data_IF_925502923968
#
_entry.id   IF_925502923968
#
_cell.length_a   1.000
_cell.length_b   1.000
_cell.length_c   1.000
_cell.angle_alpha   90.00
_cell.angle_beta   90.00
_cell.angle_gamma   90.00
#
_symmetry.space_group_name_H-M   'P 1'
#
loop_
_entity.id
_entity.type
_entity.pdbx_description
1 polymer ?
#
# COMPACT_ATOMS: atom_id res chain seq x y z
N UNK A 1 0.37 11.30 -18.97
CA UNK A 1 1.36 10.98 -19.48
C UNK A 1 1.79 9.65 -19.78
N UNK A 2 2.53 9.07 -20.79
CA UNK A 2 2.35 8.25 -21.33
C UNK A 2 1.86 7.05 -20.62
N UNK A 3 1.54 6.08 -21.43
CA UNK A 3 1.25 4.91 -20.62
C UNK A 3 2.40 3.90 -20.32
N UNK A 4 2.26 3.34 -19.10
CA UNK A 4 3.39 2.65 -18.59
C UNK A 4 3.37 1.27 -19.25
N UNK A 5 4.61 0.73 -19.68
CA UNK A 5 4.62 -0.74 -20.29
C UNK A 5 3.52 -1.85 -19.84
N UNK A 6 3.08 -2.93 -20.72
CA UNK A 6 1.88 -3.19 -20.41
C UNK A 6 2.90 -4.34 -19.94
N UNK A 7 3.55 -5.09 -18.72
CA UNK A 7 4.62 -6.00 -18.05
C UNK A 7 4.84 -5.70 -16.55
N UNK A 8 5.23 -6.76 -15.93
CA UNK A 8 5.89 -6.57 -14.39
C UNK A 8 7.04 -6.62 -14.64
N UNK A 9 7.84 -5.95 -14.02
CA UNK A 9 8.93 -5.88 -13.77
C UNK A 9 9.53 -5.66 -12.33
N UNK A 10 10.81 -5.92 -11.93
CA UNK A 10 11.51 -5.91 -11.02
C UNK A 10 11.05 -7.69 -10.02
N UNK A 11 12.01 -7.82 -8.86
CA UNK A 11 11.69 -8.95 -8.00
C UNK A 11 10.46 -9.30 -7.27
N UNK A 12 9.37 -10.23 -8.06
CA UNK A 12 8.45 -10.58 -6.94
C UNK A 12 9.25 -11.59 -5.65
N UNK A 13 8.44 -11.93 -4.73
CA UNK A 13 8.96 -12.35 -3.66
C UNK A 13 7.98 -13.09 -2.95
N UNK A 14 8.19 -14.71 -2.69
CA UNK A 14 7.69 -15.65 -2.02
C UNK A 14 7.35 -16.70 -2.90
N UNK A 15 6.34 -18.00 -2.21
CA UNK A 15 6.56 -19.04 -3.04
C UNK A 15 5.25 -19.17 -4.19
N UNK A 16 4.29 -18.06 -3.97
CA UNK A 16 2.79 -17.68 -4.97
C UNK A 16 3.39 -16.89 -6.16
N UNK A 17 4.88 -16.49 -6.34
CA UNK A 17 5.21 -16.21 -7.72
C UNK A 17 5.72 -16.57 -8.71
N UNK A 18 5.31 -16.58 -9.90
CA UNK A 18 5.71 -17.36 -11.29
C UNK A 18 5.92 -16.40 -12.56
N UNK A 19 6.94 -15.81 -12.86
CA UNK A 19 7.47 -15.33 -13.84
C UNK A 19 7.13 -14.16 -13.38
N UNK A 20 6.09 -13.22 -13.78
CA UNK A 20 5.71 -12.20 -13.58
C UNK A 20 4.02 -11.73 -13.12
N UNK A 21 3.82 -12.68 -12.55
CA UNK A 21 2.38 -12.87 -11.71
C UNK A 21 2.59 -13.18 -10.25
N UNK A 22 1.73 -13.76 -9.10
CA UNK A 22 1.75 -14.35 -8.15
C UNK A 22 0.37 -14.80 -7.98
N UNK A 23 0.13 -15.76 -7.75
CA UNK A 23 -1.30 -16.55 -7.15
C UNK A 23 -1.77 -15.55 -5.85
N UNK A 24 -2.68 -15.41 -5.78
CA UNK A 24 -3.77 -14.54 -4.57
C UNK A 24 -3.49 -15.59 -3.07
N UNK A 25 -2.81 -15.16 -2.19
CA UNK A 25 -2.72 -15.77 -1.07
C UNK A 25 -4.02 -16.19 -0.01
N UNK A 26 -4.38 -17.52 0.37
CA UNK A 26 -5.48 -17.70 1.02
C UNK A 26 -5.24 -17.38 2.19
N UNK A 27 -3.95 -17.61 2.70
CA UNK A 27 -3.97 -17.33 4.16
C UNK A 27 -2.15 -16.45 4.08
N UNK A 28 -2.10 -16.08 4.86
CA UNK A 28 -0.92 -15.68 6.05
C UNK A 28 0.52 -16.80 5.16
N UNK A 29 0.23 -17.72 5.68
CA UNK A 29 1.40 -19.34 5.48
C UNK A 29 1.64 -19.29 4.06
N UNK A 30 0.52 -19.04 3.13
CA UNK A 30 0.56 -19.37 1.72
C UNK A 30 1.71 -18.00 0.97
N UNK A 31 1.59 -17.04 1.43
CA UNK A 31 2.63 -15.89 1.23
C UNK A 31 4.05 -15.96 1.43
N UNK A 32 4.30 -17.01 2.29
CA UNK A 32 5.51 -16.83 3.15
C UNK A 32 5.63 -15.98 3.77
N UNK A 33 7.49 -16.11 4.58
CA UNK A 33 7.73 -14.54 5.25
C UNK A 33 9.53 -14.80 3.90
N UNK A 34 10.09 -13.41 4.24
CA UNK A 34 11.28 -12.89 3.50
C UNK A 34 12.40 -14.00 4.32
N UNK A 35 13.02 -14.44 3.81
CA UNK A 35 14.45 -15.40 4.32
C UNK A 35 15.36 -14.30 5.12
N UNK A 36 16.17 -13.17 4.63
CA UNK A 36 16.21 -12.48 5.53
C UNK A 36 15.75 -11.19 6.64
N UNK A 37 15.85 -11.44 7.67
CA UNK A 37 15.02 -11.12 9.03
C UNK A 37 15.34 -9.37 9.23
N UNK A 38 15.41 -8.90 8.09
CA UNK A 38 15.72 -7.25 7.71
C UNK A 38 14.10 -7.08 6.59
N UNK A 39 14.01 -7.72 6.16
CA UNK A 39 12.77 -7.29 5.60
C UNK A 39 11.74 -7.68 5.43
N UNK A 40 10.82 -7.15 5.19
CA UNK A 40 9.06 -7.33 5.31
C UNK A 40 8.54 -7.54 4.35
N UNK A 41 7.44 -9.14 3.94
CA UNK A 41 6.60 -8.85 2.56
C UNK A 41 5.77 -8.27 2.90
N UNK A 42 5.16 -7.77 2.04
CA UNK A 42 3.91 -6.98 1.26
C UNK A 42 2.47 -7.78 0.46
N UNK A 43 2.00 -7.99 0.49
CA UNK A 43 1.20 -8.14 -0.58
C UNK A 43 0.53 -6.99 -0.71
N UNK A 44 0.70 -6.70 -2.74
CA UNK A 44 -0.11 -5.64 -3.05
C UNK A 44 -1.46 -6.24 -3.61
N UNK A 45 -2.48 -6.39 -4.04
CA UNK A 45 -3.80 -6.82 -4.59
C UNK A 45 -4.55 -5.51 -5.34
N UNK A 46 -4.69 -6.02 -6.58
CA UNK A 46 -5.05 -5.15 -7.88
C UNK A 46 -6.32 -5.72 -7.99
N UNK A 47 -7.20 -4.86 -8.01
CA UNK A 47 -8.70 -5.21 -8.56
C UNK A 47 -9.29 -4.31 -9.56
N UNK A 48 -9.61 -4.40 -10.90
CA UNK A 48 -10.73 -3.75 -11.89
C UNK A 48 -10.74 -4.67 -12.72
N UNK A 49 -11.96 -4.02 -13.56
CA UNK A 49 -11.84 -4.55 -14.87
C UNK A 49 -11.14 -3.89 -15.64
N UNK A 50 -10.28 -2.75 -15.41
CA UNK A 50 -9.62 -2.15 -16.50
C UNK A 50 -8.11 -2.61 -16.15
N UNK A 51 -7.13 -2.15 -16.60
CA UNK A 51 -5.83 -2.30 -16.80
C UNK A 51 -5.41 -1.28 -15.53
N UNK A 52 -3.93 -1.83 -14.62
CA UNK A 52 -4.16 -1.00 -13.18
C UNK A 52 -2.29 -1.52 -13.54
N UNK A 53 -1.96 -0.82 -13.20
CA UNK A 53 -0.09 -0.70 -12.84
C UNK A 53 0.27 0.00 -11.12
N UNK A 54 1.22 -0.78 -11.17
CA UNK A 54 1.24 0.29 -9.13
C UNK A 54 3.14 0.40 -9.52
N UNK A 55 3.66 1.11 -9.31
CA UNK A 55 5.20 1.66 -9.09
C UNK A 55 5.58 1.39 -8.15
N UNK A 56 6.89 0.60 -7.59
CA UNK A 56 7.41 1.10 -5.92
C UNK A 56 8.95 1.53 -6.00
N UNK A 57 9.78 1.72 -5.28
CA UNK A 57 10.90 2.14 -5.50
C UNK A 57 12.10 1.60 -6.79
N UNK A 58 12.54 1.78 -7.28
CA UNK A 58 13.41 1.72 -8.15
C UNK A 58 12.53 1.00 -9.59
N UNK A 59 12.96 0.18 -10.40
CA UNK A 59 12.79 0.24 -11.72
C UNK A 59 11.32 -0.90 -11.02
N UNK A 60 10.91 -1.41 -10.07
CA UNK A 60 9.79 -2.15 -9.84
C UNK A 60 8.18 -1.68 -10.41
N UNK A 61 7.54 -2.38 -11.31
CA UNK A 61 5.96 -2.41 -11.69
C UNK A 61 5.43 -3.15 -12.07
N UNK A 62 4.34 -3.51 -11.10
CA UNK A 62 3.29 -4.33 -11.16
C UNK A 62 2.30 -3.81 -12.14
N UNK A 63 2.12 -5.16 -13.17
CA UNK A 63 0.97 -4.53 -13.91
C UNK A 63 -0.03 -5.81 -13.41
N UNK A 64 -1.44 -5.27 -13.89
CA UNK A 64 -2.51 -6.15 -14.04
C UNK A 64 -3.39 -5.84 -15.14
N UNK A 65 -3.27 -7.34 -15.76
CA UNK A 65 -4.45 -7.03 -17.14
C UNK A 65 -5.81 -7.17 -17.20
N UNK A 66 -6.64 -6.30 -18.38
CA UNK A 66 -8.31 -6.77 -17.80
C UNK A 66 -8.67 -7.99 -17.82
N UNK A 67 -8.06 -9.01 -18.27
CA UNK A 67 -8.51 -10.72 -18.50
C UNK A 67 -8.79 -11.41 -16.94
N UNK A 68 -8.09 -10.70 -15.93
CA UNK A 68 -8.17 -10.94 -14.76
C UNK A 68 -9.19 -10.19 -13.69
N UNK A 69 -10.11 -10.08 -13.05
CA UNK A 69 -10.68 -9.31 -12.13
C UNK A 69 -9.65 -8.93 -11.14
N UNK A 70 -8.68 -9.55 -10.60
CA UNK A 70 -7.98 -9.75 -8.97
C UNK A 70 -6.31 -10.36 -9.66
N UNK A 71 -5.60 -9.41 -9.54
CA UNK A 71 -3.99 -9.80 -9.18
C UNK A 71 -3.54 -9.40 -7.97
N UNK A 72 -2.31 -10.45 -7.50
CA UNK A 72 -1.37 -10.47 -6.53
C UNK A 72 -0.07 -10.75 -6.86
N UNK A 73 0.63 -9.49 -5.94
CA UNK A 73 2.17 -9.34 -6.14
C UNK A 73 2.50 -9.51 -5.00
N UNK A 74 3.77 -9.87 -4.40
CA UNK A 74 4.50 -10.02 -3.16
C UNK A 74 5.85 -9.46 -3.48
N UNK A 75 5.89 -8.46 -2.52
CA UNK A 75 7.31 -7.63 -2.76
C UNK A 75 7.64 -7.55 -1.04
N UNK A 76 9.15 -7.67 -1.17
CA UNK A 76 9.95 -7.93 -0.15
C UNK A 76 10.40 -6.58 0.48
N UNK A 77 10.44 -5.41 1.29
CA UNK A 77 10.87 -4.10 1.36
C UNK A 77 11.77 -3.95 2.59
N UNK A 78 12.90 -3.56 2.15
CA UNK A 78 13.75 -3.29 3.91
C UNK A 78 13.03 -2.06 4.43
N UNK A 79 12.91 -2.19 6.07
CA UNK A 79 12.67 -0.37 6.69
C UNK A 79 13.31 1.10 6.02
N UNK A 80 12.50 1.66 5.94
CA UNK A 80 12.56 3.03 5.38
C UNK A 80 11.36 3.32 4.89
N UNK A 81 11.03 4.46 4.14
CA UNK A 81 10.45 5.18 3.05
C UNK A 81 10.32 4.80 1.61
N UNK A 82 9.45 3.80 1.25
CA UNK A 82 9.19 3.37 -0.06
C UNK A 82 7.65 4.02 -0.85
N UNK A 83 7.97 4.92 -1.65
CA UNK A 83 7.15 5.84 -2.42
C UNK A 83 6.61 4.84 -3.01
N UNK A 84 5.36 4.51 -3.45
CA UNK A 84 4.00 3.78 -4.42
C UNK A 84 3.02 4.55 -4.83
N UNK A 85 2.51 4.52 -6.63
CA UNK A 85 1.92 4.98 -7.04
C UNK A 85 0.63 3.76 -7.74
N UNK A 86 -0.21 4.04 -7.32
CA UNK A 86 -1.43 3.31 -8.62
C UNK A 86 -1.85 4.01 -9.91
N UNK A 87 -1.64 3.46 -10.65
CA UNK A 87 -2.33 4.54 -12.32
C UNK A 87 -3.76 3.26 -12.41
N UNK A 88 -4.55 4.26 -13.47
CA UNK A 88 -5.65 3.72 -13.88
C UNK A 88 -6.06 4.76 -15.34
N UNK A 89 -6.13 4.06 -16.52
CA UNK A 89 -6.49 5.30 -17.62
C UNK A 89 -7.68 4.55 -18.64
N UNK A 90 -9.16 5.07 -18.73
CA UNK A 90 -9.61 4.88 -19.27
C UNK A 90 -9.98 6.26 -19.82
N UNK A 91 -10.63 6.13 -21.12
CA UNK A 91 -11.66 7.15 -21.98
C UNK A 91 -12.97 7.61 -21.35
N UNK A 92 -13.57 6.42 -20.59
CA UNK A 92 -15.15 6.63 -20.29
C UNK A 92 -15.04 6.87 -18.91
N UNK A 93 -14.37 6.32 -17.81
CA UNK A 93 -13.83 6.59 -16.09
C UNK A 93 -13.13 5.50 -16.28
N UNK A 94 -12.38 5.59 -14.87
CA UNK A 94 -11.64 4.63 -14.41
C UNK A 94 -11.98 4.00 -13.02
N UNK A 95 -11.72 2.90 -13.19
CA UNK A 95 -11.76 1.72 -11.93
C UNK A 95 -10.65 1.40 -11.09
N UNK A 96 -10.47 1.22 -9.73
CA UNK A 96 -9.35 1.12 -9.43
C UNK A 96 -9.28 0.49 -7.94
N UNK A 97 -9.06 -0.73 -7.36
CA UNK A 97 -9.11 -0.84 -6.42
C UNK A 97 -7.32 -1.44 -6.10
N UNK A 98 -6.89 -1.13 -4.97
CA UNK A 98 -5.22 -1.60 -4.85
C UNK A 98 -5.55 -1.82 -3.28
N UNK A 99 -5.00 -3.06 -2.76
CA UNK A 99 -5.07 -3.07 -1.22
C UNK A 99 -3.49 -3.62 -0.96
N UNK A 100 -3.26 -2.97 -0.01
CA UNK A 100 -1.28 -3.06 0.56
C UNK A 100 -1.50 -3.78 2.19
N UNK A 101 -1.02 -5.25 2.06
CA UNK A 101 -1.11 -6.03 3.39
C UNK A 101 0.66 -6.42 3.56
N UNK A 102 0.89 -5.70 4.81
CA UNK A 102 2.06 -6.28 5.70
C UNK A 102 1.76 -7.94 6.11
N UNK A 103 2.68 -8.54 5.99
CA UNK A 103 2.49 -10.24 6.32
C UNK A 103 3.54 -10.34 7.59
N UNK A 104 2.88 -10.64 8.94
CA UNK A 104 3.17 -10.33 9.99
C UNK A 104 4.10 -11.97 10.11
N UNK A 105 5.77 -12.34 9.98
CA UNK A 105 6.20 -13.41 10.28
C UNK A 105 6.13 -14.23 11.44
N UNK A 106 5.84 -12.87 12.47
CA UNK A 106 5.73 -13.94 13.90
C UNK A 106 4.32 -13.99 14.12
N UNK A 107 3.57 -13.62 13.52
CA UNK A 107 1.98 -13.13 14.32
C UNK A 107 1.28 -14.19 13.35
N UNK A 108 1.44 -14.41 12.20
CA UNK A 108 0.86 -15.05 10.96
C UNK A 108 -0.40 -14.03 10.74
N UNK A 109 -0.38 -12.95 10.59
CA UNK A 109 -1.51 -12.22 10.18
C UNK A 109 -1.52 -11.28 9.41
N UNK A 110 -2.11 -10.93 8.39
CA UNK A 110 -1.69 -9.60 7.36
C UNK A 110 -2.59 -8.47 8.33
N UNK A 111 -1.72 -7.49 7.79
CA UNK A 111 -2.25 -6.36 9.01
C UNK A 111 -2.28 -4.90 7.76
N UNK A 112 -3.50 -4.93 7.39
CA UNK A 112 -4.27 -3.72 6.27
C UNK A 112 -3.43 -2.36 6.58
N UNK A 113 -2.19 -2.32 5.32
CA UNK A 113 -1.34 -1.47 5.45
C UNK A 113 -1.59 0.32 4.66
N UNK A 114 -2.50 -0.35 3.52
CA UNK A 114 -3.25 1.30 2.86
C UNK A 114 -4.17 -0.18 2.06
N UNK A 115 -5.32 1.53 2.17
CA UNK A 115 -6.07 0.78 0.83
C UNK A 115 -6.82 2.10 -0.06
N UNK A 116 -6.93 1.95 -1.29
CA UNK A 116 -7.44 2.72 -2.44
C UNK A 116 -8.61 2.25 -3.09
N UNK A 117 -9.50 2.67 -3.10
CA UNK A 117 -10.87 2.03 -3.57
C UNK A 117 -11.54 3.21 -4.55
N UNK A 118 -11.86 3.12 -5.51
CA UNK A 118 -12.83 3.49 -6.42
C UNK A 118 -13.50 3.24 -7.64
N UNK A 119 -15.01 3.29 -7.99
CA UNK A 119 -15.40 2.43 -9.26
C UNK A 119 -15.42 1.17 -8.60
N UNK A 120 -15.71 0.33 -7.78
CA UNK A 120 -15.85 -0.66 -7.74
C UNK A 120 -16.77 -1.40 -6.82
N UNK A 121 -18.20 -2.15 -8.12
CA UNK A 121 -18.49 -1.81 -9.63
C UNK A 121 -18.37 -0.74 -10.39
N UNK A 122 -17.88 0.19 -11.43
CA UNK A 122 -18.75 1.24 -12.17
C UNK A 122 -17.19 1.81 -12.85
N UNK A 123 -17.06 3.21 -12.77
CA UNK A 123 -17.00 4.17 -13.27
C UNK A 123 -16.54 4.95 -11.79
N UNK A 124 -15.27 5.11 -11.23
CA UNK A 124 -14.92 5.87 -10.17
C UNK A 124 -15.86 7.76 -10.41
N UNK A 125 -16.33 8.40 -9.55
CA UNK A 125 -16.39 9.22 -9.63
C UNK A 125 -15.95 10.79 -8.61
N UNK A 126 -15.86 11.84 -9.35
CA UNK A 126 -15.04 12.98 -8.35
C UNK A 126 -15.73 12.92 -7.00
N UNK A 127 -16.91 12.40 -6.79
CA UNK A 127 -17.39 12.60 -5.24
C UNK A 127 -16.99 11.63 -4.73
N UNK A 128 -16.94 10.54 -5.12
CA UNK A 128 -16.56 9.34 -4.74
C UNK A 128 -14.55 9.18 -4.31
N UNK A 129 -13.81 9.99 -5.23
CA UNK A 129 -12.79 10.57 -4.63
C UNK A 129 -12.79 11.35 -3.29
N UNK A 130 -13.74 12.18 -3.56
CA UNK A 130 -13.30 13.05 -2.40
C UNK A 130 -13.89 12.26 -1.12
N UNK A 131 -14.67 11.02 -0.81
CA UNK A 131 -15.12 10.71 0.06
C UNK A 131 -14.06 9.70 0.51
N UNK A 132 -13.53 9.09 -0.47
CA UNK A 132 -12.15 8.61 -0.17
C UNK A 132 -11.00 9.02 0.62
N UNK A 133 -10.96 10.21 0.12
CA UNK A 133 -10.11 11.57 1.16
C UNK A 133 -9.90 12.02 2.26
N UNK A 134 -11.24 11.46 2.38
CA UNK A 134 -12.05 12.20 4.37
C UNK A 134 -11.95 10.74 4.79
N UNK A 135 -12.20 9.71 3.89
CA UNK A 135 -12.13 8.55 4.73
C UNK A 135 -10.85 8.18 5.71
N UNK A 136 -9.79 9.07 4.77
CA UNK A 136 -8.22 8.60 5.62
C UNK A 136 -8.09 9.66 6.62
N UNK A 137 -8.86 10.45 7.28
CA UNK A 137 -9.08 10.79 8.39
C UNK A 137 -8.86 10.53 9.48
N UNK A 138 -9.00 9.22 9.29
CA UNK A 138 -9.66 8.40 10.52
C UNK A 138 -8.42 7.61 11.20
N UNK A 139 -7.28 7.34 10.01
CA UNK A 139 -6.18 7.07 10.66
C UNK A 139 -5.48 7.66 11.32
N UNK A 140 -5.37 7.43 12.41
CA UNK A 140 -4.44 8.70 13.12
C UNK A 140 -2.86 8.20 12.62
N UNK A 141 -2.46 8.89 12.68
CA UNK A 141 -0.73 8.91 12.09
C UNK A 141 -0.76 8.16 11.03
N UNK A 142 -1.76 8.11 10.43
CA UNK A 142 -1.57 7.15 9.10
C UNK A 142 -1.40 5.88 9.08
N UNK A 143 -1.51 5.33 10.18
CA UNK A 143 -1.75 3.84 10.77
C UNK A 143 -3.03 3.07 10.11
N UNK A 144 -3.29 2.62 9.37
CA UNK A 144 -4.51 1.64 8.36
C UNK A 144 -4.22 0.97 9.36
N UNK A 145 -4.25 -0.04 10.28
CA UNK A 145 -3.48 -0.86 11.16
C UNK A 145 -2.58 -0.73 12.55
N UNK A 146 -3.24 -0.44 13.41
CA UNK A 146 -2.27 -0.18 14.56
C UNK A 146 -1.93 -0.76 15.34
N UNK A 147 -1.80 -2.36 14.83
CA UNK A 147 -1.09 -3.61 15.30
C UNK A 147 0.18 -3.85 14.31
N UNK A 148 0.13 -3.22 12.99
CA UNK A 148 0.98 -2.91 11.60
C UNK A 148 2.11 -2.22 12.09
N UNK A 149 3.24 -2.52 11.10
CA UNK A 149 4.64 -2.23 11.64
C UNK A 149 4.79 -0.77 10.29
N UNK A 150 4.11 -0.47 9.33
CA UNK A 150 4.24 0.57 8.48
C UNK A 150 2.90 1.39 8.51
N UNK A 151 3.66 2.57 8.26
CA UNK A 151 2.68 3.94 8.27
C UNK A 151 2.43 4.86 6.87
N UNK A 152 1.34 5.52 6.61
CA UNK A 152 1.19 5.59 5.38
C UNK A 152 1.00 7.47 5.46
N UNK A 153 2.40 7.69 4.48
CA UNK A 153 2.70 9.51 4.30
C UNK A 153 1.93 10.03 2.89
N UNK A 154 1.55 10.95 2.95
CA UNK A 154 1.80 11.87 1.72
C UNK A 154 0.83 11.63 0.83
N UNK A 155 -0.30 10.51 1.47
CA UNK A 155 -1.84 10.52 -0.07
C UNK A 155 -2.11 11.36 -1.02
N UNK A 156 -1.72 11.02 -1.74
CA UNK A 156 -2.17 12.56 -2.77
C UNK A 156 -2.11 11.78 -4.68
N UNK A 157 -3.18 12.32 -5.18
CA UNK A 157 -3.73 12.33 -6.47
C UNK A 157 -4.35 13.30 -7.28
N UNK A 158 -3.64 12.43 -8.65
CA UNK A 158 -3.82 13.39 -10.07
C UNK A 158 -4.40 12.66 -10.99
N UNK A 159 -5.48 13.38 -11.40
CA UNK A 159 -6.63 12.39 -12.47
C UNK A 159 -7.27 13.23 -13.63
N UNK A 160 -7.47 12.83 -14.99
CA UNK A 160 -8.01 13.52 -16.19
C UNK A 160 -9.31 13.85 -15.70
N UNK A 161 -10.02 14.27 -17.00
CA UNK A 161 -11.23 14.11 -16.75
C UNK A 161 -11.59 13.32 -18.18
N UNK A 162 -12.86 12.94 -17.93
CA UNK A 162 -13.51 11.78 -18.85
C UNK A 162 -14.49 12.89 -20.11
N UNK A 163 -15.59 12.62 -20.78
CA UNK A 163 -15.84 13.58 -21.59
C UNK A 163 -17.78 14.10 -20.91
N UNK A 164 -17.80 13.14 -20.19
CA UNK A 164 -19.35 13.67 -19.09
C UNK A 164 -18.58 14.31 -18.32
N UNK A 165 -17.66 14.71 -17.80
CA UNK A 165 -16.86 15.35 -17.27
C UNK A 165 -17.38 15.28 -15.56
N UNK A 166 -17.87 14.07 -14.98
CA UNK A 166 -18.57 13.47 -13.78
C UNK A 166 -17.48 12.32 -13.51
N UNK A 167 -16.24 11.43 -14.28
CA UNK A 167 -15.90 10.69 -13.64
C UNK A 167 -13.98 10.62 -14.99
N UNK A 168 -13.49 10.57 -13.79
CA UNK A 168 -11.77 10.67 -13.85
C UNK A 168 -11.25 9.60 -15.22
N UNK A 169 -10.83 10.46 -16.40
CA UNK A 169 -10.27 9.48 -17.55
C UNK A 169 -9.04 8.99 -16.94
N UNK A 170 -7.60 9.47 -16.00
CA UNK A 170 -7.08 8.99 -15.60
C UNK A 170 -6.70 9.44 -14.32
N UNK A 171 -6.07 8.20 -13.31
CA UNK A 171 -6.29 8.56 -11.85
C UNK A 171 -4.43 7.65 -11.70
N UNK A 172 -4.19 9.06 -11.14
CA UNK A 172 -2.51 8.31 -10.40
C UNK A 172 -2.32 8.69 -8.89
N UNK A 173 -2.62 7.41 -7.93
CA UNK A 173 -2.92 8.02 -6.76
C UNK A 173 -1.27 7.45 -6.10
N UNK A 174 -0.88 8.02 -4.85
CA UNK A 174 0.13 8.30 -4.47
C UNK A 174 0.51 8.15 -3.39
N UNK A 175 1.11 7.41 -2.60
CA UNK A 175 1.48 7.29 -0.94
C UNK A 175 2.90 6.89 -1.13
N UNK A 176 3.19 7.30 0.20
CA UNK A 176 4.57 6.36 1.32
C UNK A 176 4.22 5.33 1.82
N UNK A 177 5.15 4.14 2.19
CA UNK A 177 4.67 3.14 2.71
C UNK A 177 6.72 3.47 3.61
N UNK A 178 6.26 4.01 4.91
CA UNK A 178 7.31 4.21 5.56
C UNK A 178 7.01 2.51 6.90
N UNK A 179 8.24 1.79 6.35
CA UNK A 179 8.01 0.38 6.89
C UNK A 179 9.02 0.68 7.94
N UNK A 180 8.54 0.20 8.89
CA UNK A 180 9.17 0.26 10.58
C UNK A 180 10.52 -0.82 10.48
N UNK A 181 11.62 -0.45 11.08
CA UNK A 181 12.39 -1.83 11.69
C UNK A 181 12.05 -2.77 12.35
N UNK A 182 11.26 -2.73 13.24
CA UNK A 182 10.49 -3.41 14.03
C UNK A 182 9.62 -4.42 13.48
N UNK A 183 9.16 -5.65 13.91
CA UNK A 183 7.99 -6.88 13.40
C UNK A 183 6.91 -6.22 14.03
N UNK A 184 5.59 -5.99 13.72
CA UNK A 184 4.64 -6.96 14.39
C UNK A 184 3.97 -7.81 15.73
N UNK A 185 3.97 -7.58 16.57
CA UNK A 185 4.40 -8.19 17.80
C UNK A 185 2.70 -8.88 18.42
N UNK A 186 1.93 -7.94 17.66
CA UNK A 186 0.26 -8.75 18.29
C UNK A 186 -0.15 -8.97 16.90
N UNK A 187 -1.37 -9.85 16.87
CA UNK A 187 -1.95 -9.80 15.94
C UNK A 187 -2.83 -9.00 14.75
N UNK A 188 -3.00 -8.50 13.90
CA UNK A 188 -4.11 -7.31 13.51
C UNK A 188 -5.74 -7.39 14.50
N UNK A 189 -5.81 -6.15 14.97
CA UNK A 189 -7.03 -6.05 15.44
C UNK A 189 -7.19 -5.82 16.45
N UNK A 190 -5.93 -6.26 17.39
CA UNK A 190 -5.73 -6.61 18.35
C UNK A 190 -6.20 -5.27 19.04
N UNK A 191 -7.14 -4.80 20.25
CA UNK A 191 -7.97 -3.75 20.96
C UNK A 191 -6.35 -3.09 21.40
N UNK A 192 -5.72 -3.68 21.88
CA UNK A 192 -4.35 -3.01 22.65
C UNK A 192 -3.36 -2.85 22.28
N UNK A 193 -3.71 -2.56 21.13
CA UNK A 193 -1.98 -2.38 19.99
C UNK A 193 -3.15 -0.60 19.76
N UNK A 194 -1.52 -0.02 20.10
CA UNK A 194 -1.64 1.56 20.31
C UNK A 194 -2.38 2.12 22.28
N UNK A 195 -2.63 0.91 22.85
CA UNK A 195 -2.20 1.62 24.30
C UNK A 195 -1.16 1.46 24.79
N UNK A 196 -0.39 2.14 25.60
CA UNK A 196 0.96 2.48 26.14
C UNK A 196 1.79 1.76 26.44
N UNK A 197 2.90 1.25 25.78
CA UNK A 197 3.93 0.95 26.70
C UNK A 197 4.60 -0.70 26.63
N UNK A 198 4.74 -1.08 25.49
CA UNK A 198 4.86 -2.12 24.72
C UNK A 198 5.66 -1.94 22.96
N UNK A 199 6.77 -1.34 23.57
CA UNK A 199 8.22 -1.66 22.23
C UNK A 199 8.71 -2.87 23.46
N UNK A 200 8.54 -4.36 22.75
CA UNK A 200 9.43 -5.29 22.81
C UNK A 200 10.76 -5.42 23.49
N UNK A 201 11.30 -5.69 23.93
CA UNK A 201 12.52 -5.50 24.66
C UNK A 201 13.35 -5.46 23.94
N UNK A 202 13.70 -4.18 23.66
CA UNK A 202 14.99 -3.60 22.39
C UNK A 202 14.84 -2.41 21.62
N UNK A 203 14.09 -1.87 21.82
CA UNK A 203 13.24 -0.31 21.15
C UNK A 203 14.23 0.75 22.34
N UNK A 204 15.00 0.95 21.84
CA UNK A 204 15.50 2.13 22.56
C UNK A 204 14.68 2.85 21.30
N UNK A 205 14.48 4.36 22.35
CA UNK A 205 13.94 5.68 21.58
C UNK A 205 14.98 6.25 21.29
N UNK A 206 15.46 6.41 20.09
CA UNK A 206 16.36 7.69 19.56
C UNK A 206 15.15 8.57 19.42
N UNK A 207 15.14 9.87 20.42
CA UNK A 207 14.62 10.42 20.33
C UNK A 207 14.82 11.81 19.48
N UNK A 208 13.49 12.63 19.00
CA UNK A 208 13.75 13.59 18.27
C UNK A 208 14.69 14.54 19.01
N UNK A 209 14.94 15.02 17.76
CA UNK A 209 15.63 16.24 18.79
C UNK A 209 15.12 17.38 18.79
N UNK A 210 15.28 17.86 20.10
CA UNK A 210 13.99 19.21 20.59
C UNK A 210 14.41 20.33 19.63
N UNK A 211 14.20 21.17 18.96
CA UNK A 211 14.00 22.20 18.55
C UNK A 211 14.49 23.40 19.44
N UNK A 212 16.07 23.39 18.98
CA UNK A 212 16.71 24.85 20.09
C UNK A 212 15.87 25.80 20.13
N UNK A 213 15.82 26.01 21.77
CA UNK A 213 15.22 27.52 22.17
C UNK A 213 15.83 28.61 21.52
N UNK A 214 15.25 29.49 20.91
CA UNK A 214 15.92 31.17 20.39
C UNK A 214 16.70 31.72 21.76
N UNK A 215 17.97 32.50 21.19
CA UNK A 215 18.67 32.69 22.17
C UNK A 215 17.83 34.06 22.93
N UNK A 216 17.75 34.19 24.26
CA UNK A 216 17.34 35.75 25.15
C UNK A 216 18.12 36.96 24.52
N UNK A 217 17.39 38.43 24.61
CA UNK A 217 18.29 38.90 24.46
C UNK A 217 19.50 39.80 25.57
#
# INVERSE_FOLDING_TARGET
>A
GAVPPKQTTGTLSGPLCQNDGCACAKTEADAGVPDDGGRKRFELRLKSAQELWVKLPGDMSLYKNKEKVEACFYVDLAPGEHPISLRASDPVGVSAELVVREIGAKTGSFYNTFQFECGNPGACSFEELDAVKESYKQYARGLHDTCGSTRIKGIAWDHGKAPDGTHPSELVVRATLDVYKFPPWKKSGDETCGEGGGRGPGGESEGEPDPAAPPAP
#
